data_IF_274091245852
#
_entry.id   IF_274091245852
#
_cell.length_a   1.000
_cell.length_b   1.000
_cell.length_c   1.000
_cell.angle_alpha   90.00
_cell.angle_beta   90.00
_cell.angle_gamma   90.00
#
_symmetry.space_group_name_H-M   'P 1'
#
loop_
_entity.id
_entity.type
_entity.pdbx_description
1 polymer ?
#
# COMPACT_ATOMS: atom_id res chain seq x y z
N UNK A 1 -34.65 -36.69 -14.97
CA UNK A 1 -35.13 -36.65 -14.09
C UNK A 1 -33.64 -35.71 -13.11
N UNK A 2 -34.00 -35.14 -12.37
CA UNK A 2 -32.62 -33.95 -11.65
C UNK A 2 -31.49 -35.11 -11.37
N UNK A 3 -30.17 -35.27 -11.70
CA UNK A 3 -29.48 -35.86 -11.20
C UNK A 3 -28.71 -35.22 -10.16
N UNK A 4 -29.26 -34.35 -9.27
CA UNK A 4 -28.84 -33.40 -8.06
C UNK A 4 -28.53 -34.62 -6.63
N UNK A 5 -27.43 -34.89 -6.13
CA UNK A 5 -27.60 -35.49 -5.15
C UNK A 5 -27.35 -34.43 -3.74
N UNK A 6 -28.00 -35.10 -2.40
CA UNK A 6 -27.85 -33.70 -1.43
C UNK A 6 -27.49 -34.72 0.17
N UNK A 7 -26.43 -34.49 0.62
CA UNK A 7 -26.05 -35.29 1.77
C UNK A 7 -25.86 -34.42 3.04
N UNK A 8 -25.91 -34.99 4.35
CA UNK A 8 -26.16 -33.98 5.30
C UNK A 8 -25.65 -35.25 6.39
N UNK A 9 -24.31 -35.34 6.84
CA UNK A 9 -23.52 -36.48 7.12
C UNK A 9 -23.66 -35.90 8.93
N UNK A 10 -23.54 -36.35 9.98
CA UNK A 10 -22.67 -36.01 10.96
C UNK A 10 -22.54 -37.33 11.57
N UNK A 11 -20.35 -37.06 11.35
CA UNK A 11 -19.63 -38.24 12.17
C UNK A 11 -19.31 -37.94 13.20
N UNK A 12 -18.16 -38.79 13.25
CA UNK A 12 -17.01 -38.13 14.28
C UNK A 12 -15.90 -37.44 13.73
N UNK A 13 -15.81 -36.96 12.20
CA UNK A 13 -14.76 -36.15 11.78
C UNK A 13 -15.83 -35.00 11.84
N UNK A 14 -17.32 -34.87 12.08
CA UNK A 14 -17.81 -33.64 12.29
C UNK A 14 -19.06 -33.33 10.72
N UNK A 15 -19.68 -32.28 10.64
CA UNK A 15 -20.27 -31.98 10.12
C UNK A 15 -19.94 -31.83 8.26
N UNK A 16 -20.55 -32.73 7.82
CA UNK A 16 -20.73 -32.53 6.26
C UNK A 16 -21.93 -32.01 5.61
N UNK A 17 -21.54 -31.06 4.86
CA UNK A 17 -23.26 -30.76 3.74
C UNK A 17 -22.47 -30.40 2.69
N UNK A 18 -23.09 -31.28 1.27
CA UNK A 18 -22.94 -31.27 -0.17
C UNK A 18 -23.79 -31.44 -0.52
N UNK A 19 -23.78 -30.16 -1.70
CA UNK A 19 -24.82 -30.30 -2.75
C UNK A 19 -24.29 -30.16 -3.88
N UNK A 20 -24.56 -31.55 -4.25
CA UNK A 20 -23.82 -31.56 -5.93
C UNK A 20 -25.07 -31.86 -7.28
N UNK A 21 -25.05 -31.17 -8.37
CA UNK A 21 -25.19 -31.58 -9.56
C UNK A 21 -24.29 -32.27 -10.71
N UNK A 22 -24.81 -32.46 -11.63
CA UNK A 22 -23.87 -33.88 -12.85
C UNK A 22 -22.51 -32.42 -12.88
N UNK A 23 -22.33 -31.27 -12.75
CA UNK A 23 -20.90 -30.89 -12.78
C UNK A 23 -20.64 -29.91 -11.35
N UNK A 24 -21.43 -29.32 -10.70
CA UNK A 24 -21.45 -28.41 -10.30
C UNK A 24 -21.68 -28.81 -8.69
N UNK A 25 -21.29 -27.81 -7.39
CA UNK A 25 -21.20 -28.41 -6.49
C UNK A 25 -21.15 -27.12 -5.25
N UNK A 26 -21.74 -27.43 -4.23
CA UNK A 26 -21.36 -26.43 -2.91
C UNK A 26 -21.53 -27.61 -1.97
N UNK A 27 -19.56 -27.47 -1.25
CA UNK A 27 -19.38 -28.06 -0.25
C UNK A 27 -19.42 -28.11 0.97
N UNK A 28 -19.78 -27.93 2.77
CA UNK A 28 -19.29 -27.37 3.62
C UNK A 28 -18.72 -28.08 4.55
N UNK A 29 -17.88 -28.07 5.48
CA UNK A 29 -16.79 -29.15 6.33
C UNK A 29 -16.86 -28.54 7.21
N UNK A 30 -17.52 -28.42 8.92
CA UNK A 30 -17.07 -28.17 10.12
C UNK A 30 -16.56 -29.48 10.63
N UNK A 31 -15.03 -29.79 10.65
CA UNK A 31 -14.51 -30.74 11.22
C UNK A 31 -14.01 -30.56 12.68
N UNK A 32 -14.27 -31.76 13.23
CA UNK A 32 -13.55 -31.87 14.77
C UNK A 32 -12.27 -31.55 15.15
N UNK A 33 -11.35 -31.67 14.21
CA UNK A 33 -10.03 -31.18 14.14
C UNK A 33 -9.48 -30.03 14.20
N UNK A 34 -10.88 -28.58 14.10
CA UNK A 34 -11.02 -27.86 14.13
C UNK A 34 -11.18 -26.52 12.97
N UNK A 35 -11.14 -27.56 11.89
CA UNK A 35 -10.86 -27.15 10.78
C UNK A 35 -12.88 -26.82 10.05
N UNK A 36 -12.45 -25.20 9.17
CA UNK A 36 -13.85 -25.39 8.63
C UNK A 36 -13.61 -24.56 6.99
N UNK A 37 -14.14 -25.43 6.27
CA UNK A 37 -13.62 -25.57 4.61
C UNK A 37 -14.97 -25.32 4.17
N UNK A 38 -15.53 -24.20 3.19
CA UNK A 38 -16.25 -24.22 2.19
C UNK A 38 -15.65 -23.79 0.67
N UNK A 39 -16.87 -24.86 0.01
CA UNK A 39 -15.97 -24.87 -1.22
C UNK A 39 -17.26 -24.63 -2.17
N UNK A 40 -16.95 -23.81 -3.51
CA UNK A 40 -18.32 -23.65 -4.66
C UNK A 40 -17.83 -23.49 -6.01
N UNK A 41 -18.42 -24.22 -6.77
CA UNK A 41 -17.89 -24.25 -8.31
C UNK A 41 -17.96 -22.58 -9.05
N UNK A 42 -18.71 -21.98 -8.44
CA UNK A 42 -19.21 -20.28 -8.87
C UNK A 42 -18.44 -19.55 -7.95
N UNK A 43 -19.52 -19.34 -6.97
CA UNK A 43 -18.90 -17.88 -6.21
C UNK A 43 -19.53 -18.15 -5.00
N UNK A 44 -18.53 -17.43 -3.93
CA UNK A 44 -19.41 -17.08 -2.46
C UNK A 44 -19.81 -15.92 -1.88
N UNK A 45 -20.90 -14.96 -2.23
CA UNK A 45 -21.28 -14.32 -1.80
C UNK A 45 -21.17 -13.92 -0.56
N UNK A 46 -20.89 -12.84 0.09
CA UNK A 46 -21.14 -12.71 1.50
C UNK A 46 -21.77 -11.36 1.55
N UNK A 47 -22.66 -10.83 1.97
CA UNK A 47 -22.85 -9.10 2.13
C UNK A 47 -23.03 -8.45 3.64
N UNK A 48 -23.14 -7.62 3.98
CA UNK A 48 -23.55 -7.07 5.33
C UNK A 48 -23.48 -5.81 5.60
N UNK A 49 -24.68 -5.33 5.99
CA UNK A 49 -24.94 -4.36 6.32
C UNK A 49 -24.25 -3.03 6.64
N UNK A 50 -23.32 -3.39 7.53
CA UNK A 50 -22.62 -2.88 8.36
C UNK A 50 -20.96 -2.78 8.50
N UNK A 51 -20.72 -4.36 8.51
CA UNK A 51 -19.27 -4.95 8.83
C UNK A 51 -19.14 -6.16 8.22
N UNK A 52 -18.07 -6.79 7.88
CA UNK A 52 -17.12 -7.83 7.37
C UNK A 52 -16.30 -7.79 8.70
N UNK A 53 -15.88 -8.70 9.12
CA UNK A 53 -14.61 -8.45 10.36
C UNK A 53 -13.52 -10.54 10.31
N UNK A 54 -12.54 -10.35 10.10
CA UNK A 54 -11.90 -11.42 9.99
C UNK A 54 -10.41 -11.08 11.16
N UNK A 55 -10.50 -11.96 11.71
CA UNK A 55 -9.63 -11.81 12.75
C UNK A 55 -8.42 -12.87 13.40
N UNK A 56 -7.51 -12.77 13.58
CA UNK A 56 -6.57 -14.06 13.54
C UNK A 56 -5.23 -13.10 14.93
N UNK A 57 -5.93 -13.43 15.91
CA UNK A 57 -5.43 -12.83 17.59
C UNK A 57 -5.05 -11.66 16.90
N UNK A 58 -3.70 -11.07 16.67
CA UNK A 58 -3.90 -9.21 16.57
C UNK A 58 -3.37 -8.54 15.12
N UNK A 59 -4.41 -9.95 13.66
CA UNK A 59 -4.05 -9.58 12.44
C UNK A 59 -5.80 -9.42 12.48
N UNK A 60 -6.03 -8.55 11.72
CA UNK A 60 -7.31 -8.14 11.33
C UNK A 60 -7.44 -7.53 9.78
N UNK A 61 -8.46 -8.42 9.34
CA UNK A 61 -9.48 -7.25 7.90
C UNK A 61 -10.36 -7.15 8.82
N UNK A 62 -11.13 -5.85 8.11
CA UNK A 62 -12.28 -5.47 8.15
C UNK A 62 -12.75 -4.58 7.36
N UNK A 63 -14.32 -4.74 7.05
CA UNK A 63 -14.90 -3.74 5.61
C UNK A 63 -16.16 -2.80 6.39
N UNK A 64 -16.23 -2.16 6.41
CA UNK A 64 -17.43 -1.02 6.87
C UNK A 64 -17.72 -0.21 5.16
N UNK A 65 -18.73 0.42 5.88
CA UNK A 65 -19.13 1.53 4.63
C UNK A 65 -17.79 2.02 4.22
N UNK A 66 -17.41 2.68 5.03
CA UNK A 66 -16.41 3.99 4.90
C UNK A 66 -15.03 3.40 4.60
N UNK A 67 -14.39 2.16 4.99
CA UNK A 67 -13.42 1.98 5.31
C UNK A 67 -12.69 0.15 4.85
N UNK A 68 -11.55 0.14 4.33
CA UNK A 68 -11.52 -1.09 4.36
C UNK A 68 -9.83 -1.03 4.94
N UNK A 69 -10.06 -1.99 5.99
CA UNK A 69 -8.45 -1.90 6.65
C UNK A 69 -7.72 -3.33 7.15
N UNK A 70 -6.71 -3.61 6.78
CA UNK A 70 -5.84 -4.64 7.17
C UNK A 70 -4.56 -3.91 7.73
N UNK A 71 -4.93 -4.69 8.90
CA UNK A 71 -3.97 -4.26 9.84
C UNK A 71 -3.16 -5.70 11.06
N UNK A 72 -2.19 -5.63 11.34
CA UNK A 72 -1.59 -6.50 12.02
C UNK A 72 -1.35 -5.36 13.64
N UNK A 73 -0.45 -5.83 14.75
CA UNK A 73 0.26 -5.39 15.49
C UNK A 73 1.09 -3.84 15.27
N UNK A 74 1.45 -3.88 14.27
CA UNK A 74 2.49 -2.81 13.87
C UNK A 74 2.40 -1.97 12.74
N UNK A 75 1.37 -2.78 11.75
CA UNK A 75 1.30 -2.56 10.48
C UNK A 75 -0.09 -2.21 10.09
N UNK A 76 -0.30 -1.63 9.45
CA UNK A 76 -1.65 -1.27 8.48
C UNK A 76 -1.98 -0.46 7.16
N UNK A 77 -2.82 -1.41 6.05
CA UNK A 77 -3.54 -0.31 4.79
C UNK A 77 -4.76 -0.31 5.60
N UNK A 78 -4.91 1.33 5.46
CA UNK A 78 -6.10 1.69 5.66
C UNK A 78 -6.77 2.46 4.15
N UNK A 79 -7.63 1.78 3.76
CA UNK A 79 -8.41 2.84 2.64
C UNK A 79 -9.72 3.38 3.08
N UNK A 80 -9.70 4.59 2.52
CA UNK A 80 -11.10 5.26 2.92
C UNK A 80 -11.65 6.17 1.43
N UNK A 81 -13.09 6.42 1.93
CA UNK A 81 -13.23 7.48 0.55
C UNK A 81 -12.21 8.61 -0.03
N UNK A 82 -11.78 9.19 0.45
CA UNK A 82 -10.94 9.94 -0.06
C UNK A 82 -9.42 10.00 0.35
N UNK A 83 -8.75 8.90 0.77
CA UNK A 83 -7.48 9.05 1.31
C UNK A 83 -7.11 7.38 1.77
N UNK A 84 -5.60 6.93 1.26
CA UNK A 84 -4.88 5.63 1.71
C UNK A 84 -3.87 6.10 2.53
N UNK A 85 -3.85 5.17 3.64
CA UNK A 85 -2.62 5.08 4.24
C UNK A 85 -1.97 3.67 4.74
N UNK A 86 -1.03 3.93 4.32
CA UNK A 86 0.09 2.85 4.51
C UNK A 86 1.14 3.17 5.80
N UNK A 87 1.26 2.20 6.94
CA UNK A 87 1.98 2.88 7.86
C UNK A 87 2.33 1.19 8.70
N UNK A 88 3.88 1.53 8.88
CA UNK A 88 4.48 0.66 9.50
C UNK A 88 5.60 1.44 10.88
N UNK A 89 5.44 0.91 11.48
CA UNK A 89 5.79 1.87 13.09
C UNK A 89 5.47 3.05 12.55
N UNK A 90 6.92 4.16 12.62
CA UNK A 90 6.58 5.61 12.35
C UNK A 90 6.49 5.79 10.87
N UNK A 91 6.83 5.05 9.83
CA UNK A 91 7.20 5.22 8.64
C UNK A 91 5.67 5.17 8.18
N UNK A 92 5.50 6.14 7.09
CA UNK A 92 3.56 6.34 6.80
C UNK A 92 3.99 7.32 5.55
N UNK A 93 2.90 6.45 4.58
CA UNK A 93 2.85 7.00 3.20
C UNK A 93 1.31 7.30 3.29
N UNK A 94 0.75 8.82 2.81
CA UNK A 94 -0.51 9.06 2.59
C UNK A 94 -0.60 9.25 1.15
N UNK A 95 -1.76 8.77 1.07
CA UNK A 95 -2.27 9.39 -0.32
C UNK A 95 -3.72 10.30 -0.07
N UNK A 96 -3.71 11.14 -0.41
CA UNK A 96 -4.99 12.04 -0.37
C UNK A 96 -5.90 12.66 -1.96
N UNK A 97 -6.64 13.26 -1.98
CA UNK A 97 -7.30 13.50 -3.25
C UNK A 97 -6.18 14.57 -3.89
N UNK A 98 -5.48 15.33 -3.33
CA UNK A 98 -4.57 15.96 -4.13
C UNK A 98 -3.01 15.88 -3.40
N UNK A 99 -2.90 15.44 -2.64
CA UNK A 99 -1.26 15.09 -1.96
C UNK A 99 -0.52 13.59 -1.75
N UNK A 100 0.16 13.35 -2.32
CA UNK A 100 1.19 12.54 -1.70
C UNK A 100 2.34 12.62 -0.16
N UNK A 101 1.98 12.15 0.16
CA UNK A 101 2.82 12.10 1.70
C UNK A 101 3.79 11.08 1.81
N UNK A 102 4.53 10.85 2.09
CA UNK A 102 6.18 10.26 2.42
C UNK A 102 6.82 10.49 3.67
N UNK A 103 6.57 9.78 5.09
CA UNK A 103 7.05 10.34 6.02
C UNK A 103 7.71 9.09 6.93
N UNK A 104 9.32 9.28 6.82
CA UNK A 104 10.03 8.63 7.49
C UNK A 104 11.18 8.87 8.28
N UNK A 105 11.42 8.28 9.22
CA UNK A 105 13.06 8.16 10.45
C UNK A 105 14.43 8.75 8.79
N UNK A 106 14.22 7.85 7.68
CA UNK A 106 14.79 7.84 6.39
C UNK A 106 14.06 7.65 5.04
N UNK A 107 14.77 8.35 3.92
CA UNK A 107 14.51 7.48 3.05
C UNK A 107 15.27 7.58 1.96
N UNK A 108 15.79 6.51 1.05
CA UNK A 108 16.35 6.07 0.63
C UNK A 108 16.45 6.01 -1.21
N UNK A 109 16.55 6.83 -2.14
CA UNK A 109 15.89 6.71 -3.40
C UNK A 109 17.14 5.90 -4.43
N UNK A 110 16.84 5.21 -5.04
CA UNK A 110 17.72 4.32 -5.64
C UNK A 110 16.77 4.17 -7.01
N UNK A 111 17.91 4.49 -8.31
CA UNK A 111 17.43 4.04 -9.80
C UNK A 111 18.43 3.62 -10.47
N UNK A 112 18.30 2.47 -11.60
CA UNK A 112 19.47 2.17 -12.08
C UNK A 112 19.49 2.69 -13.49
N UNK A 113 18.68 4.39 -13.57
CA UNK A 113 18.98 4.46 -14.97
C UNK A 113 18.64 6.17 -14.40
N UNK A 114 17.80 6.83 -14.63
CA UNK A 114 17.70 8.17 -14.30
C UNK A 114 16.26 7.93 -13.49
N UNK A 115 16.48 9.48 -12.41
CA UNK A 115 15.20 9.69 -11.34
C UNK A 115 15.16 11.53 -11.81
N UNK A 116 13.72 11.45 -12.84
CA UNK A 116 13.36 12.48 -13.54
C UNK A 116 12.15 13.42 -12.44
N UNK A 117 12.28 14.00 -11.70
CA UNK A 117 11.50 15.25 -11.10
C UNK A 117 11.17 16.78 -11.95
N UNK A 118 9.71 16.30 -12.20
CA UNK A 118 9.46 17.49 -12.94
C UNK A 118 8.22 18.04 -12.02
N UNK A 119 7.87 19.56 -12.31
CA UNK A 119 7.22 20.34 -11.06
C UNK A 119 6.22 21.20 -12.46
N UNK A 120 5.22 21.75 -12.57
CA UNK A 120 4.38 22.72 -13.33
C UNK A 120 4.31 23.87 -12.39
N UNK A 121 5.20 23.86 -11.00
CA UNK A 121 4.94 25.30 -9.94
C UNK A 121 6.47 24.77 -9.27
N UNK A 122 6.79 25.36 -8.53
CA UNK A 122 7.90 25.64 -7.85
C UNK A 122 8.30 24.33 -7.03
N UNK A 123 9.39 23.85 -7.02
CA UNK A 123 10.02 22.94 -5.96
C UNK A 123 10.87 23.30 -4.82
N UNK A 124 10.11 22.80 -3.32
CA UNK A 124 10.49 23.41 -2.87
C UNK A 124 11.63 22.59 -1.68
N UNK A 125 12.74 22.82 -1.83
CA UNK A 125 13.55 21.92 -0.59
C UNK A 125 14.08 22.40 0.41
N UNK A 126 13.84 21.74 1.45
CA UNK A 126 14.23 22.46 2.57
C UNK A 126 14.92 21.15 3.39
N UNK A 127 16.26 21.59 4.05
CA UNK A 127 17.24 21.00 5.34
C UNK A 127 17.92 21.32 5.99
N UNK A 128 18.77 20.71 7.15
CA UNK A 128 19.39 21.75 8.03
C UNK A 128 20.62 21.50 7.31
N UNK A 129 21.41 20.73 6.63
CA UNK A 129 22.55 20.44 6.06
C UNK A 129 22.02 20.00 4.72
N UNK A 130 22.25 20.31 3.89
CA UNK A 130 21.92 20.00 2.65
C UNK A 130 23.67 19.64 1.33
N UNK A 131 23.65 18.35 1.61
CA UNK A 131 25.33 17.95 0.33
C UNK A 131 24.71 17.15 -0.81
N UNK A 132 24.72 18.44 -1.92
CA UNK A 132 24.69 17.66 -3.40
C UNK A 132 25.92 17.23 -3.81
N UNK A 133 26.04 16.23 -4.23
CA UNK A 133 26.98 16.20 -5.27
C UNK A 133 26.90 15.45 -6.36
N UNK A 134 27.39 15.87 -7.80
CA UNK A 134 27.48 14.94 -8.39
C UNK A 134 28.78 14.82 -9.23
N UNK A 135 28.63 13.78 -9.65
CA UNK A 135 30.27 12.94 -10.15
C UNK A 135 30.88 13.19 -11.13
N UNK A 136 29.22 13.58 -12.17
CA UNK A 136 30.06 13.91 -13.41
C UNK A 136 29.49 15.46 -13.88
N UNK A 137 28.43 15.97 -13.65
CA UNK A 137 28.06 17.09 -13.78
C UNK A 137 26.54 18.00 -12.80
N UNK A 138 26.65 19.16 -12.60
CA UNK A 138 25.51 19.84 -12.04
C UNK A 138 25.06 20.96 -12.91
N UNK A 139 24.09 20.96 -13.61
CA UNK A 139 23.57 22.04 -14.15
C UNK A 139 22.43 22.84 -13.98
N UNK A 140 22.61 23.93 -13.51
CA UNK A 140 21.23 24.90 -13.15
C UNK A 140 21.34 26.33 -13.87
N UNK A 141 19.82 26.09 -14.70
CA UNK A 141 19.56 27.02 -15.43
C UNK A 141 18.34 28.00 -14.80
N UNK A 142 18.06 28.94 -15.87
CA UNK A 142 16.95 29.72 -15.48
C UNK A 142 17.43 31.22 -15.68
N UNK A 143 16.52 32.17 -15.45
CA UNK A 143 16.30 33.72 -15.94
C UNK A 143 17.53 34.23 -14.76
N UNK A 144 17.37 33.83 -13.55
CA UNK A 144 17.71 34.07 -12.67
C UNK A 144 18.47 32.66 -11.46
N UNK A 145 19.41 33.32 -11.01
CA UNK A 145 19.93 32.02 -9.88
C UNK A 145 20.75 33.05 -9.24
N UNK A 146 20.05 32.64 -7.86
CA UNK A 146 20.51 33.42 -6.60
C UNK A 146 21.23 32.56 -5.43
N UNK A 147 22.38 32.50 -4.74
CA UNK A 147 22.81 31.86 -4.09
C UNK A 147 23.06 32.94 -2.67
N UNK A 148 22.14 32.46 -1.40
CA UNK A 148 22.52 33.44 -0.19
C UNK A 148 23.23 32.60 0.80
N UNK A 149 23.82 32.63 0.88
CA UNK A 149 25.28 31.97 2.28
C UNK A 149 25.38 33.44 3.35
N UNK A 150 24.91 32.30 4.48
CA UNK A 150 25.87 33.47 5.51
C UNK A 150 26.87 33.53 6.13
N UNK A 151 27.77 32.39 5.32
CA UNK A 151 29.32 32.29 5.68
C UNK A 151 30.36 32.54 4.50
N UNK A 152 30.29 31.42 3.68
CA UNK A 152 31.20 31.45 2.44
C UNK A 152 30.47 30.55 1.55
N UNK A 153 31.14 31.34 0.40
CA UNK A 153 30.93 30.09 -0.97
C UNK A 153 32.21 30.14 -1.64
N UNK A 154 32.54 29.43 -1.82
CA UNK A 154 33.66 28.71 -2.56
C UNK A 154 33.78 28.10 -3.97
N UNK A 155 33.32 28.57 -5.02
CA UNK A 155 34.00 28.36 -6.27
C UNK A 155 35.35 27.55 -6.77
N UNK A 156 35.28 26.75 -7.28
CA UNK A 156 36.65 26.73 -8.07
C UNK A 156 36.55 25.58 -8.86
N UNK A 157 36.98 26.08 -10.51
CA UNK A 157 36.93 25.58 -11.58
C UNK A 157 38.22 26.30 -12.69
N UNK A 158 38.08 25.44 -13.14
CA UNK A 158 39.39 25.75 -14.25
C UNK A 158 39.62 26.76 -14.84
N UNK A 159 38.15 27.53 -15.77
CA UNK A 159 37.57 28.30 -16.14
C UNK A 159 36.54 28.85 -15.88
N UNK A 160 36.26 29.80 -15.25
CA UNK A 160 34.75 30.46 -15.07
C UNK A 160 34.56 31.71 -15.97
N UNK A 161 33.60 31.49 -16.54
CA UNK A 161 33.05 32.18 -17.87
C UNK A 161 31.93 32.92 -17.36
N UNK A 162 32.21 34.53 -17.32
CA UNK A 162 30.33 35.44 -17.15
C UNK A 162 30.67 35.70 -18.53
N UNK A 163 29.44 35.12 -19.42
CA UNK A 163 28.72 35.66 -20.29
C UNK A 163 27.74 36.45 -20.16
N UNK A 164 27.96 38.13 -20.34
CA UNK A 164 26.52 38.69 -19.95
C UNK A 164 25.60 38.88 -21.51
#
# INVERSE_FOLDING_TARGET
MSKADHIFNLEEQGLLIDIKDESKGCTTKLESSGKISHNATESIESTAEKQITENVKDSKISITEKEILLATKKSSIMLNDSKIVIKIGNSTIVLDDSSISIESGTINIKSSANTNIQASQNIGIKGLNNSIKADVSLNAEGVNVNIKGSATASIKGSAATMVG
#
